data_IF_791512913330
#
_entry.id   IF_791512913330
#
_cell.length_a   1.000
_cell.length_b   1.000
_cell.length_c   1.000
_cell.angle_alpha   90.00
_cell.angle_beta   90.00
_cell.angle_gamma   90.00
#
_symmetry.space_group_name_H-M   'P 1'
#
loop_
_entity.id
_entity.type
_entity.pdbx_description
1 polymer ?
#
# COMPACT_ATOMS: atom_id res chain seq x y z
N UNK A 1 -8.07 -9.26 -1.43
CA UNK A 1 -6.67 -8.81 -1.94
C UNK A 1 -5.99 -8.27 -2.52
N UNK A 2 -5.45 -6.60 -2.10
CA UNK A 2 -5.46 -5.51 -2.80
C UNK A 2 -5.10 -5.51 -4.35
N UNK A 3 -5.56 -4.70 -4.98
CA UNK A 3 -4.90 -4.71 -6.30
C UNK A 3 -4.39 -3.15 -6.79
N UNK A 4 -3.27 -3.49 -7.43
CA UNK A 4 -2.51 -1.80 -7.46
C UNK A 4 -3.27 -1.29 -8.48
N UNK A 5 -4.16 -0.14 -8.67
CA UNK A 5 -4.94 0.72 -9.54
C UNK A 5 -3.91 1.54 -9.87
N UNK A 6 -2.78 1.99 -9.80
CA UNK A 6 -2.24 3.49 -10.19
C UNK A 6 -0.82 2.99 -9.45
N UNK A 7 0.01 3.47 -10.44
CA UNK A 7 1.98 3.88 -10.13
C UNK A 7 2.35 5.11 -10.48
N UNK A 8 2.55 6.09 -9.50
CA UNK A 8 2.93 7.60 -9.72
C UNK A 8 4.38 7.25 -9.47
N UNK A 9 5.01 8.09 -10.67
CA UNK A 9 6.45 8.12 -10.34
C UNK A 9 6.97 9.50 -9.76
N UNK A 10 7.36 9.88 -8.81
CA UNK A 10 7.76 10.58 -7.23
C UNK A 10 8.95 10.92 -8.11
N UNK A 11 10.10 10.38 -7.72
CA UNK A 11 11.55 10.88 -8.28
C UNK A 11 11.93 9.82 -8.66
N UNK A 12 13.22 9.92 -8.97
CA UNK A 12 14.10 8.95 -9.80
C UNK A 12 13.83 7.62 -8.83
N UNK A 13 14.10 7.35 -7.60
CA UNK A 13 14.27 6.75 -6.74
C UNK A 13 12.95 6.16 -6.38
N UNK A 14 12.42 7.25 -5.97
CA UNK A 14 10.51 6.97 -5.32
C UNK A 14 9.62 6.98 -6.38
N UNK A 15 8.90 5.83 -6.11
CA UNK A 15 7.32 5.53 -6.48
C UNK A 15 6.25 5.77 -5.57
N UNK A 16 4.87 6.07 -5.95
CA UNK A 16 3.82 6.03 -5.39
C UNK A 16 2.73 4.53 -5.49
N UNK A 17 2.28 4.39 -5.12
CA UNK A 17 1.62 2.87 -4.84
C UNK A 17 0.27 3.36 -4.80
N UNK A 18 -0.74 3.54 -5.21
CA UNK A 18 -2.42 3.51 -5.62
C UNK A 18 -3.14 1.96 -5.14
N UNK A 19 -3.95 1.75 -4.27
CA UNK A 19 -4.42 0.77 -3.95
C UNK A 19 -6.04 0.25 -4.81
N UNK A 20 -6.44 -0.64 -5.71
CA UNK A 20 -7.88 -0.65 -5.27
C UNK A 20 -8.35 -1.27 -4.09
N UNK A 21 -9.18 -0.11 -3.27
CA UNK A 21 -9.92 -1.14 -1.98
C UNK A 21 -10.95 -1.77 -2.86
N UNK A 22 -11.12 -2.76 -2.53
CA UNK A 22 -12.28 -3.91 -3.05
C UNK A 22 -13.63 -3.41 -1.71
N UNK A 23 -14.84 -3.15 -2.39
CA UNK A 23 -15.98 -2.32 -1.56
C UNK A 23 -15.97 -3.50 -0.44
N UNK A 24 -15.63 -4.90 -0.46
CA UNK A 24 -16.45 -5.54 1.20
C UNK A 24 -15.57 -5.52 1.94
N UNK A 25 -14.12 -4.60 1.63
CA UNK A 25 -13.01 -4.02 2.41
C UNK A 25 -12.62 -3.10 3.47
N UNK A 26 -13.67 -2.07 2.52
CA UNK A 26 -13.54 -0.54 3.11
C UNK A 26 -13.08 -0.07 4.63
N UNK A 27 -13.83 -1.08 5.66
CA UNK A 27 -13.78 -0.51 6.65
C UNK A 27 -12.55 -0.82 7.49
N UNK A 28 -11.57 -2.01 7.02
CA UNK A 28 -10.72 -2.71 7.14
C UNK A 28 -9.47 -1.71 7.03
N UNK A 29 -10.14 -0.94 5.66
CA UNK A 29 -8.71 -0.36 5.18
C UNK A 29 -8.78 1.19 5.70
N UNK A 30 -10.01 1.48 6.62
CA UNK A 30 -10.07 2.70 7.37
C UNK A 30 -8.38 3.27 8.31
N UNK A 31 -7.93 4.01 8.03
CA UNK A 31 -6.99 4.43 8.65
C UNK A 31 -6.71 6.10 9.35
N UNK A 32 -5.98 5.79 10.05
CA UNK A 32 -5.42 7.22 10.90
C UNK A 32 -4.42 7.65 10.15
N UNK A 33 -3.70 9.14 10.40
CA UNK A 33 -2.26 9.82 9.92
C UNK A 33 -1.54 9.12 10.84
N UNK A 34 -0.42 8.42 10.30
CA UNK A 34 0.60 8.48 10.98
C UNK A 34 0.77 6.46 10.96
N UNK A 35 -0.62 6.00 10.27
CA UNK A 35 -0.29 4.68 10.06
C UNK A 35 0.65 4.44 9.21
N UNK A 36 1.09 2.73 9.07
CA UNK A 36 1.52 1.94 7.80
C UNK A 36 0.84 1.00 7.51
N UNK A 37 0.98 0.28 6.21
CA UNK A 37 0.70 -0.91 5.58
C UNK A 37 2.03 -2.31 5.78
N UNK A 38 1.71 -3.45 6.45
CA UNK A 38 2.88 -4.25 5.72
C UNK A 38 2.39 -4.72 4.71
N UNK A 39 3.07 -5.09 3.72
CA UNK A 39 2.82 -5.91 2.67
C UNK A 39 3.73 -7.00 2.70
N UNK A 40 3.19 -8.36 2.13
CA UNK A 40 4.34 -9.16 1.75
C UNK A 40 4.78 -9.44 0.33
N UNK A 41 5.42 -8.66 0.34
CA UNK A 41 6.04 -9.17 -1.66
C UNK A 41 7.42 -10.76 -1.52
N UNK A 42 6.68 -10.75 -2.59
CA UNK A 42 7.29 -12.03 -3.29
C UNK A 42 8.68 -12.12 -3.11
N UNK A 43 9.46 -13.32 -2.79
CA UNK A 43 11.02 -13.15 -3.09
C UNK A 43 11.56 -14.63 -3.57
N UNK A 44 12.25 -14.75 -4.41
CA UNK A 44 12.69 -15.70 -4.84
C UNK A 44 13.66 -16.59 -3.82
N UNK A 45 14.00 -15.65 -2.95
CA UNK A 45 15.13 -16.03 -2.18
C UNK A 45 14.95 -16.81 -0.77
N UNK A 46 13.64 -16.12 -0.51
CA UNK A 46 13.04 -16.16 1.12
C UNK A 46 11.54 -16.81 0.82
N UNK A 47 11.05 -17.08 -0.46
CA UNK A 47 9.79 -16.80 -0.16
C UNK A 47 8.70 -15.76 -0.84
N UNK A 48 8.85 -15.02 0.83
CA UNK A 48 8.00 -13.49 0.60
C UNK A 48 9.02 -13.41 1.84
N UNK A 49 9.04 -11.46 1.99
CA UNK A 49 9.25 -10.62 2.83
C UNK A 49 8.25 -9.86 3.48
N UNK A 50 7.95 -9.41 4.57
CA UNK A 50 7.05 -8.55 5.08
C UNK A 50 8.02 -7.12 5.05
N UNK A 51 7.06 -5.76 4.19
CA UNK A 51 7.27 -4.75 4.56
C UNK A 51 6.86 -3.55 4.90
N UNK A 52 7.20 -2.82 5.72
CA UNK A 52 5.95 -2.09 6.04
C UNK A 52 6.13 -0.72 5.21
N UNK A 53 5.10 0.23 5.08
CA UNK A 53 4.98 1.77 4.04
C UNK A 53 4.20 2.25 4.66
N UNK A 54 4.59 3.38 4.87
CA UNK A 54 3.43 4.61 5.23
C UNK A 54 2.70 4.96 4.27
N UNK A 55 1.67 5.49 4.74
CA UNK A 55 0.53 6.06 4.17
C UNK A 55 0.45 7.42 3.43
N UNK A 56 0.75 7.59 2.53
CA UNK A 56 1.11 8.73 1.48
C UNK A 56 0.21 10.03 1.44
N UNK A 57 -1.19 9.19 1.90
CA UNK A 57 -2.29 9.91 1.50
C UNK A 57 -3.33 10.19 2.43
N UNK A 58 -3.72 11.47 2.60
CA UNK A 58 -4.78 12.04 3.31
C UNK A 58 -5.86 10.94 3.66
N UNK A 59 -6.36 10.42 4.84
CA UNK A 59 -7.98 9.58 4.89
C UNK A 59 -8.84 10.61 5.10
N UNK A 60 -8.71 11.81 5.47
CA UNK A 60 -9.66 12.99 5.19
C UNK A 60 -10.00 13.15 3.92
N UNK A 61 -10.81 13.01 2.88
CA UNK A 61 -11.20 13.57 1.82
C UNK A 61 -12.78 13.67 1.75
#
# INVERSE_FOLDING_TARGET
>A
MLRVAEVIEETADARSLVFAIPADAADRFRYRPGQFLTLRIPSEQTGSVARCYSLASSPFT
#
